data_IF_859877154476
#
_entry.id   IF_859877154476
#
_cell.length_a   1.000
_cell.length_b   1.000
_cell.length_c   1.000
_cell.angle_alpha   90.00
_cell.angle_beta   90.00
_cell.angle_gamma   90.00
#
_symmetry.space_group_name_H-M   'P 1'
#
loop_
_entity.id
_entity.type
_entity.pdbx_description
1 polymer ?
#
# COMPACT_ATOMS: atom_id res chain seq x y z
N UNK A 1 29.89 0.04 11.90
CA UNK A 1 29.71 1.09 10.98
C UNK A 1 30.70 2.61 10.65
N UNK A 2 31.23 2.94 12.07
CA UNK A 2 31.63 3.95 12.33
C UNK A 2 32.52 4.87 11.11
N UNK A 3 33.48 4.08 10.87
CA UNK A 3 34.47 4.21 10.12
C UNK A 3 33.55 4.73 8.07
N UNK A 4 32.66 4.82 7.86
CA UNK A 4 32.34 5.12 6.50
C UNK A 4 31.16 6.30 6.97
N UNK A 5 31.17 7.35 8.12
CA UNK A 5 30.93 8.99 8.11
C UNK A 5 31.45 10.07 7.59
N UNK A 6 33.28 9.33 6.83
CA UNK A 6 33.99 9.79 6.34
C UNK A 6 34.32 9.99 5.12
N UNK A 7 33.95 10.59 3.72
CA UNK A 7 33.67 10.83 2.72
C UNK A 7 34.97 9.81 2.30
N UNK A 8 36.17 10.04 2.68
CA UNK A 8 36.80 9.38 2.51
C UNK A 8 37.35 7.46 2.51
N UNK A 9 36.87 7.38 3.56
CA UNK A 9 36.55 6.60 4.07
C UNK A 9 35.27 5.70 2.76
N UNK A 10 34.28 6.23 3.03
CA UNK A 10 33.16 6.04 2.04
C UNK A 10 33.57 5.48 0.55
N UNK A 11 34.48 6.41 0.23
CA UNK A 11 34.53 6.38 -1.15
C UNK A 11 35.42 4.94 -1.28
N UNK A 12 36.27 4.80 -0.49
CA UNK A 12 37.07 3.71 -0.48
C UNK A 12 36.55 2.31 -0.41
N UNK A 13 35.26 2.53 0.58
CA UNK A 13 34.21 1.53 0.69
C UNK A 13 33.72 1.33 -0.97
N UNK A 14 33.57 2.34 -1.44
CA UNK A 14 32.59 1.66 -2.75
C UNK A 14 33.38 1.91 -4.18
N UNK A 15 34.78 1.84 -3.45
CA UNK A 15 35.46 1.47 -5.11
C UNK A 15 35.78 0.02 -5.51
N UNK A 16 35.78 -0.96 -4.43
CA UNK A 16 34.93 -2.55 -5.23
C UNK A 16 34.28 -2.54 -6.24
N UNK A 17 32.71 -1.92 -5.48
CA UNK A 17 31.90 -1.80 -5.89
C UNK A 17 31.80 -1.57 -7.19
N UNK A 18 32.32 -0.58 -7.69
CA UNK A 18 32.35 0.26 -8.97
C UNK A 18 33.06 -0.16 -9.95
N UNK A 19 34.41 -0.81 -9.21
CA UNK A 19 35.46 -2.00 -9.70
C UNK A 19 34.93 -3.24 -10.75
N UNK A 20 33.75 -3.76 -10.24
CA UNK A 20 32.72 -5.03 -10.57
C UNK A 20 32.29 -4.83 -11.65
N UNK A 21 32.49 -6.18 -12.40
CA UNK A 21 31.72 -6.26 -13.73
C UNK A 21 30.03 -6.32 -13.53
N UNK A 22 29.34 -5.19 -13.41
CA UNK A 22 27.78 -5.56 -13.02
C UNK A 22 27.37 -5.91 -14.66
N UNK A 23 26.76 -6.88 -14.44
CA UNK A 23 26.21 -7.94 -15.52
C UNK A 23 24.88 -6.81 -15.95
N UNK A 24 24.40 -5.91 -16.53
CA UNK A 24 23.81 -5.06 -16.94
C UNK A 24 22.40 -6.05 -17.82
N UNK A 25 21.39 -6.68 -17.28
CA UNK A 25 20.64 -6.94 -18.36
C UNK A 25 19.43 -5.97 -18.53
N UNK A 26 19.58 -5.80 -19.80
CA UNK A 26 18.45 -4.99 -20.49
C UNK A 26 17.99 -5.46 -20.98
N UNK A 27 16.11 -5.69 -20.89
CA UNK A 27 15.60 -6.32 -21.96
C UNK A 27 14.67 -5.21 -22.32
N UNK A 28 14.39 -5.18 -23.70
CA UNK A 28 13.44 -4.14 -24.16
C UNK A 28 12.35 -4.62 -23.68
N UNK A 29 11.68 -3.24 -23.11
CA UNK A 29 10.58 -2.65 -22.78
C UNK A 29 9.49 -3.23 -23.22
N UNK A 30 9.13 -4.91 -22.50
CA UNK A 30 7.78 -5.22 -23.35
C UNK A 30 7.80 -5.18 -24.62
N UNK A 31 6.71 -5.93 -25.16
CA UNK A 31 6.90 -6.67 -26.79
C UNK A 31 6.08 -6.05 -27.46
N UNK A 32 6.29 -4.84 -27.35
CA UNK A 32 5.92 -3.47 -27.79
C UNK A 32 4.40 -2.80 -27.29
N UNK A 33 3.84 -1.45 -27.85
CA UNK A 33 3.01 -0.70 -27.24
C UNK A 33 1.51 -1.39 -26.82
N UNK A 34 1.31 -2.29 -27.61
CA UNK A 34 0.08 -3.39 -27.22
C UNK A 34 0.38 -4.54 -25.98
N UNK A 35 1.16 -4.57 -25.62
CA UNK A 35 2.00 -4.97 -24.55
C UNK A 35 2.04 -4.52 -23.26
N UNK A 36 2.49 -3.58 -23.39
CA UNK A 36 2.42 -2.11 -22.39
C UNK A 36 0.76 -2.09 -22.08
N UNK A 37 0.46 -1.71 -22.84
CA UNK A 37 -1.06 -1.84 -22.99
C UNK A 37 -1.91 -2.68 -21.96
N UNK A 38 -1.93 -3.76 -22.54
CA UNK A 38 -2.06 -5.34 -21.97
C UNK A 38 -1.73 -5.30 -20.92
N UNK A 39 -0.60 -4.62 -20.27
CA UNK A 39 -0.07 -5.34 -18.61
C UNK A 39 -0.40 -4.15 -18.04
N UNK A 40 -0.56 -2.40 -18.67
CA UNK A 40 -1.27 -1.64 -17.88
C UNK A 40 -2.80 -1.61 -17.68
N UNK A 41 -3.51 -1.84 -18.23
CA UNK A 41 -4.76 -2.06 -18.46
C UNK A 41 -5.14 -3.30 -17.07
N UNK A 42 -4.48 -4.20 -17.45
CA UNK A 42 -4.68 -5.31 -15.96
C UNK A 42 -4.58 -5.06 -14.55
N UNK A 43 -4.03 -3.80 -14.58
CA UNK A 43 -3.56 -3.13 -13.44
C UNK A 43 -4.56 -1.82 -12.90
N UNK A 44 -5.23 -1.36 -14.09
CA UNK A 44 -6.02 -0.57 -14.04
C UNK A 44 -7.55 -1.65 -13.73
N UNK A 45 -7.81 -2.37 -14.37
CA UNK A 45 -8.85 -2.98 -14.09
C UNK A 45 -8.83 -4.18 -12.78
N UNK A 46 -8.02 -4.56 -12.77
CA UNK A 46 -7.85 -5.26 -11.34
C UNK A 46 -6.88 -4.94 -10.45
N UNK A 47 -8.06 -4.61 -9.29
CA UNK A 47 -7.48 -3.66 -7.95
C UNK A 47 -7.00 -4.84 -7.20
N UNK A 48 -7.60 -5.30 -6.46
CA UNK A 48 -7.13 -5.93 -5.17
C UNK A 48 -7.09 -7.82 -5.98
N UNK A 49 -8.21 -8.90 -6.27
CA UNK A 49 -8.03 -9.94 -7.00
C UNK A 49 -8.55 -10.50 -8.31
N UNK A 50 -8.46 -11.15 -8.92
CA UNK A 50 -9.10 -11.74 -10.25
C UNK A 50 -10.33 -12.14 -10.47
N UNK A 51 -11.26 -12.40 -10.99
CA UNK A 51 -12.11 -13.35 -10.66
C UNK A 51 -12.05 -14.51 -11.09
N UNK A 52 -10.69 -15.09 -11.76
CA UNK A 52 -10.72 -16.66 -11.28
C UNK A 52 -9.80 -17.13 -9.99
N UNK A 53 -9.43 -16.52 -9.75
CA UNK A 53 -8.75 -16.69 -8.43
C UNK A 53 -10.77 -16.94 -7.22
N UNK A 54 -11.82 -16.59 -7.64
CA UNK A 54 -12.56 -17.05 -6.50
C UNK A 54 -13.14 -17.98 -7.00
N UNK A 55 -13.45 -18.96 -6.13
CA UNK A 55 -14.09 -20.73 -6.70
C UNK A 55 -15.44 -20.57 -5.55
N UNK A 56 -15.51 -19.96 -5.41
CA UNK A 56 -17.14 -19.91 -4.50
C UNK A 56 -17.64 -19.04 -3.76
N UNK A 57 -18.83 -18.81 -3.26
CA UNK A 57 -19.64 -17.86 -2.66
C UNK A 57 -20.98 -18.49 -2.22
N UNK A 58 -20.73 -18.89 -0.67
CA UNK A 58 -21.95 -19.44 0.25
C UNK A 58 -22.35 -18.85 1.00
N UNK A 59 -23.10 -19.62 2.07
CA UNK A 59 -23.26 -18.75 3.00
C UNK A 59 -22.53 -19.37 4.15
N UNK A 60 -21.77 -19.85 4.01
CA UNK A 60 -20.46 -19.73 4.84
C UNK A 60 -19.17 -18.83 4.47
N UNK A 61 -19.35 -18.18 3.17
CA UNK A 61 -18.68 -16.71 2.62
C UNK A 61 -17.67 -17.08 1.44
N UNK A 62 -17.11 -16.67 0.94
CA UNK A 62 -16.20 -16.31 -0.39
C UNK A 62 -14.73 -17.35 0.28
N UNK A 63 -14.61 -17.87 -1.19
CA UNK A 63 -13.52 -19.00 -1.14
C UNK A 63 -12.96 -18.80 -2.65
N UNK A 64 -11.38 -18.58 -2.45
CA UNK A 64 -10.60 -18.32 -3.35
C UNK A 64 -8.89 -18.36 -2.98
N UNK A 65 -8.50 -18.62 -4.25
CA UNK A 65 -6.97 -18.68 -4.20
C UNK A 65 -6.48 -17.95 -3.88
N UNK A 66 -4.97 -18.18 -2.97
CA UNK A 66 -4.35 -16.76 -2.94
C UNK A 66 -2.53 -17.55 -2.84
N UNK A 67 -1.69 -16.92 -2.86
CA UNK A 67 -0.29 -16.91 -2.90
C UNK A 67 0.19 -16.77 -1.30
N UNK A 68 0.61 -17.92 -0.49
CA UNK A 68 1.11 -17.52 0.72
C UNK A 68 2.54 -17.68 0.42
N UNK A 69 3.30 -16.13 0.80
CA UNK A 69 4.84 -15.92 0.35
C UNK A 69 5.10 -16.42 1.39
N UNK A 70 5.06 -17.22 2.60
CA UNK A 70 5.73 -17.51 3.50
C UNK A 70 6.46 -19.52 3.39
N UNK A 71 5.58 -19.80 2.55
CA UNK A 71 5.51 -21.06 1.82
C UNK A 71 6.88 -21.42 0.47
N UNK A 72 6.90 -22.52 0.72
CA UNK A 72 7.98 -23.14 -0.29
C UNK A 72 7.22 -22.70 -1.85
N UNK A 73 8.12 -22.51 -3.12
CA UNK A 73 6.94 -22.15 -4.15
C UNK A 73 6.77 -23.22 -4.69
N UNK A 74 6.68 -24.53 -4.96
CA UNK A 74 5.67 -25.66 -5.14
C UNK A 74 4.04 -25.85 -4.20
N UNK A 75 4.60 -25.35 -3.11
CA UNK A 75 3.25 -24.84 -2.26
C UNK A 75 2.70 -23.40 -1.96
N UNK A 76 2.93 -22.73 -3.26
CA UNK A 76 2.69 -21.34 -2.98
C UNK A 76 1.10 -20.99 -2.67
N UNK A 77 0.32 -21.71 -3.70
CA UNK A 77 -0.67 -21.33 -3.77
C UNK A 77 -1.97 -22.39 -3.16
N UNK A 78 -2.72 -21.49 -2.20
CA UNK A 78 -3.70 -22.00 -0.92
C UNK A 78 -4.74 -21.91 -1.51
N UNK A 79 -5.77 -21.99 -0.70
CA UNK A 79 -7.16 -21.85 -0.87
C UNK A 79 -7.23 -21.44 0.50
N UNK A 80 -8.58 -20.52 0.63
CA UNK A 80 -8.88 -20.22 2.23
C UNK A 80 -10.37 -19.35 1.39
N UNK A 81 -11.43 -19.75 2.56
CA UNK A 81 -12.66 -19.25 2.98
C UNK A 81 -12.73 -18.03 3.76
N UNK A 82 -13.30 -16.89 3.53
CA UNK A 82 -13.29 -16.04 4.51
C UNK A 82 -14.63 -15.32 4.31
N UNK A 83 -15.51 -14.82 5.97
CA UNK A 83 -16.52 -14.58 6.22
C UNK A 83 -16.80 -13.57 4.71
N UNK A 84 -18.00 -13.11 4.76
CA UNK A 84 -18.40 -12.37 3.33
C UNK A 84 -17.95 -10.55 3.64
N UNK A 85 -18.06 -10.59 4.92
CA UNK A 85 -17.76 -8.90 5.45
C UNK A 85 -16.25 -8.23 6.02
N UNK A 86 -15.42 -9.90 6.35
CA UNK A 86 -14.39 -9.76 6.32
C UNK A 86 -13.61 -9.73 4.89
N UNK A 87 -13.98 -10.48 3.81
CA UNK A 87 -13.85 -10.72 2.68
C UNK A 87 -13.96 -9.10 1.74
N UNK A 88 -14.61 -8.29 2.01
CA UNK A 88 -15.18 -7.01 1.71
C UNK A 88 -14.16 -5.91 2.24
N UNK A 89 -14.41 -5.62 3.43
CA UNK A 89 -13.31 -5.29 4.12
C UNK A 89 -12.09 -5.64 3.68
N UNK A 90 -11.27 -6.32 3.76
CA UNK A 90 -9.70 -7.06 2.99
C UNK A 90 -10.00 -6.29 1.75
N UNK A 91 -10.79 -6.28 0.73
CA UNK A 91 -11.12 -5.97 -0.68
C UNK A 91 -11.13 -4.40 -0.90
N UNK A 92 -11.60 -3.47 0.34
CA UNK A 92 -11.68 -2.36 0.39
C UNK A 92 -10.67 -1.71 0.45
N UNK A 93 -9.36 -2.30 1.64
CA UNK A 93 -8.02 -1.45 1.42
C UNK A 93 -7.36 -1.59 0.58
N UNK A 94 -7.43 -2.32 -0.59
CA UNK A 94 -7.22 -1.66 -2.05
C UNK A 94 -7.60 -0.55 -2.78
N UNK A 95 -9.15 -0.36 -2.36
CA UNK A 95 -9.61 1.06 -3.09
C UNK A 95 -9.39 1.94 -2.57
N UNK A 96 -8.02 2.60 -3.04
CA UNK A 96 -7.80 4.44 -2.46
C UNK A 96 -8.97 5.45 -2.92
N UNK A 97 -9.14 6.20 -1.68
CA UNK A 97 -9.52 7.53 -1.61
C UNK A 97 -9.26 8.19 -3.29
N UNK A 98 -10.19 9.06 -3.94
CA UNK A 98 -9.98 9.37 -5.05
C UNK A 98 -8.74 10.41 -5.11
N UNK A 99 -7.83 10.52 -5.93
CA UNK A 99 -6.79 11.13 -5.69
C UNK A 99 -5.39 10.85 -4.89
N UNK A 100 -5.75 10.13 -4.60
CA UNK A 100 -4.53 9.03 -3.91
C UNK A 100 -4.30 7.71 -4.38
N UNK A 101 -2.84 7.67 -4.34
CA UNK A 101 -1.78 6.78 -5.15
C UNK A 101 -1.24 5.48 -3.96
N UNK A 102 -1.32 4.66 -4.77
CA UNK A 102 -0.83 3.58 -3.58
C UNK A 102 1.20 3.54 -3.68
N UNK A 103 1.21 4.07 -2.36
CA UNK A 103 3.07 4.82 -2.49
C UNK A 103 3.50 3.05 -1.69
N UNK A 104 4.45 1.73 -2.40
CA UNK A 104 5.34 0.96 -1.67
C UNK A 104 6.42 1.08 -2.03
N UNK A 105 6.82 1.52 -0.44
CA UNK A 105 8.33 1.85 0.04
C UNK A 105 8.86 0.39 -0.02
N UNK A 106 10.28 0.83 0.10
CA UNK A 106 11.06 -0.87 0.02
C UNK A 106 12.05 0.16 0.73
N UNK A 107 12.88 -1.41 1.18
CA UNK A 107 14.15 -1.21 1.81
C UNK A 107 14.11 -0.40 3.20
N UNK A 108 14.56 1.14 3.36
CA UNK A 108 14.59 1.27 4.78
C UNK A 108 13.06 2.11 5.25
N UNK A 109 12.26 2.16 4.11
CA UNK A 109 11.10 3.01 4.20
C UNK A 109 10.19 1.88 4.66
N UNK A 110 10.35 0.53 3.83
CA UNK A 110 9.60 -0.61 3.92
C UNK A 110 8.24 -0.69 5.35
N UNK A 111 7.01 -0.65 5.00
CA UNK A 111 6.30 -0.62 6.05
C UNK A 111 6.34 -1.46 7.20
N UNK A 112 6.84 -2.69 6.41
CA UNK A 112 7.06 -4.39 8.26
C UNK A 112 7.98 -3.64 8.80
N UNK A 113 8.97 -2.87 8.10
CA UNK A 113 10.77 -2.94 9.01
C UNK A 113 11.07 -0.92 9.20
N UNK A 114 9.93 -0.77 8.52
CA UNK A 114 10.29 1.21 8.70
C UNK A 114 10.44 1.48 10.11
N UNK A 115 9.78 1.63 11.02
CA UNK A 115 9.33 1.38 12.47
C UNK A 115 10.83 1.66 13.45
N UNK A 116 11.56 0.36 12.85
CA UNK A 116 12.88 -0.17 13.76
C UNK A 116 14.18 -0.05 13.14
N UNK A 117 14.24 0.45 11.64
CA UNK A 117 14.95 0.58 10.67
C UNK A 117 15.47 1.82 10.92
N UNK A 118 14.27 3.13 10.72
CA UNK A 118 14.45 4.53 10.96
C UNK A 118 15.35 4.61 12.70
N UNK A 119 14.59 3.99 13.49
CA UNK A 119 15.14 3.95 14.66
C UNK A 119 16.46 3.95 14.78
N UNK A 120 17.14 3.09 14.34
CA UNK A 120 18.66 2.31 14.10
C UNK A 120 19.27 3.55 13.48
N UNK A 121 18.76 3.98 12.16
CA UNK A 121 19.34 5.06 11.50
C UNK A 121 19.50 6.27 11.85
N UNK A 122 18.24 6.64 12.50
CA UNK A 122 18.39 7.77 13.63
C UNK A 122 19.69 7.93 14.75
N UNK A 123 19.86 6.59 15.29
CA UNK A 123 20.63 6.20 16.25
C UNK A 123 22.10 6.44 15.65
N UNK A 124 22.32 6.10 14.15
CA UNK A 124 23.75 5.78 13.97
C UNK A 124 24.11 7.21 13.10
N UNK A 125 23.16 7.81 12.60
CA UNK A 125 23.20 9.06 12.40
C UNK A 125 23.15 10.51 13.07
N UNK A 126 23.15 9.71 14.91
CA UNK A 126 22.90 10.82 15.73
C UNK A 126 22.26 11.75 16.23
N UNK A 127 20.91 11.53 15.32
CA UNK A 127 19.78 12.66 15.32
C UNK A 127 18.60 11.93 16.46
N UNK A 128 18.51 13.37 17.23
CA UNK A 128 17.23 13.36 17.51
C UNK A 128 16.07 12.50 17.47
N UNK A 129 15.61 11.48 18.12
CA UNK A 129 13.93 11.22 17.90
C UNK A 129 13.47 12.36 17.83
N UNK A 130 12.97 12.80 17.19
CA UNK A 130 11.38 13.04 16.79
C UNK A 130 10.74 13.29 17.89
N UNK A 131 10.34 14.52 18.81
CA UNK A 131 9.41 14.61 19.89
C UNK A 131 8.14 14.33 19.32
N UNK A 132 7.39 13.10 19.15
CA UNK A 132 5.90 13.53 18.95
C UNK A 132 5.43 14.59 19.48
N UNK A 133 4.89 15.86 18.53
CA UNK A 133 3.92 16.65 19.19
C UNK A 133 2.35 15.52 19.00
N UNK A 134 1.78 15.84 20.76
CA UNK A 134 0.61 15.89 20.87
C UNK A 134 -0.45 15.26 19.64
N UNK A 135 -0.74 15.17 19.27
CA UNK A 135 -2.31 15.33 17.90
C UNK A 135 -2.84 16.03 18.17
N UNK A 136 -3.43 17.19 17.67
CA UNK A 136 -4.03 18.10 18.07
C UNK A 136 -5.74 17.72 18.56
N UNK A 137 -5.67 17.62 19.11
CA UNK A 137 -7.36 17.32 19.76
C UNK A 137 -8.60 16.72 18.66
N UNK A 138 -8.99 15.80 18.70
CA UNK A 138 -10.60 16.29 17.93
C UNK A 138 -10.81 17.34 17.21
N UNK A 139 -11.19 17.57 16.19
CA UNK A 139 -11.52 18.87 15.45
C UNK A 139 -13.13 19.09 16.20
N UNK A 140 -13.11 20.54 16.65
CA UNK A 140 -14.42 20.47 17.37
C UNK A 140 -15.37 20.42 16.61
N UNK A 141 -16.37 19.61 16.91
CA UNK A 141 -18.00 18.80 17.00
C UNK A 141 -18.38 19.73 16.51
N UNK A 142 -18.68 20.58 14.84
CA UNK A 142 -19.45 21.71 13.94
C UNK A 142 -20.65 20.98 14.08
N UNK A 143 -21.12 19.94 14.36
CA UNK A 143 -22.91 19.28 14.40
C UNK A 143 -23.28 20.24 15.32
N UNK A 144 -24.95 20.69 13.82
CA UNK A 144 -26.10 21.62 14.80
C UNK A 144 -26.64 20.60 15.83
N UNK A 145 -26.82 21.09 16.69
CA UNK A 145 -28.15 20.07 17.41
C UNK A 145 -29.20 20.35 16.60
N UNK A 146 -30.23 18.95 17.01
CA UNK A 146 -31.24 18.60 16.60
C UNK A 146 -32.35 19.77 16.90
N UNK A 147 -33.06 20.53 15.89
CA UNK A 147 -33.68 21.51 16.54
C UNK A 147 -35.17 20.74 16.72
N UNK A 148 -35.48 19.75 16.85
CA UNK A 148 -36.26 19.16 17.73
C UNK A 148 -36.41 19.06 19.13
N UNK A 149 -34.86 18.27 19.36
CA UNK A 149 -34.96 18.22 21.06
C UNK A 149 -33.50 18.39 21.40
N UNK A 150 -32.85 19.38 20.59
CA UNK A 150 -31.55 20.02 21.12
C UNK A 150 -30.50 18.70 21.24
N UNK A 151 -30.29 17.57 21.11
CA UNK A 151 -29.46 16.29 20.89
C UNK A 151 -28.48 16.36 19.68
N UNK A 152 -27.43 15.83 20.08
CA UNK A 152 -26.29 15.52 18.88
C UNK A 152 -26.63 14.52 17.78
N UNK A 153 -27.14 15.42 16.56
CA UNK A 153 -26.65 14.99 15.67
C UNK A 153 -26.17 13.74 14.66
N UNK A 154 -26.09 12.58 14.30
CA UNK A 154 -25.08 11.79 13.41
C UNK A 154 -25.15 11.86 12.28
N UNK A 155 -24.29 12.13 11.62
CA UNK A 155 -23.75 12.05 10.38
C UNK A 155 -24.22 10.42 9.67
N UNK A 156 -25.01 9.99 9.28
CA UNK A 156 -25.10 9.47 8.70
C UNK A 156 -24.52 8.78 6.97
N UNK A 157 -24.71 9.74 6.20
CA UNK A 157 -23.97 9.80 5.09
C UNK A 157 -23.33 11.72 4.96
N UNK A 158 -22.12 11.46 3.85
CA UNK A 158 -21.79 12.69 3.49
C UNK A 158 -21.52 12.47 2.03
N UNK A 159 -22.21 13.25 0.96
CA UNK A 159 -22.02 13.42 -0.14
C UNK A 159 -21.26 14.45 -0.60
N UNK A 160 -20.22 13.75 -1.50
CA UNK A 160 -19.70 15.08 -2.37
C UNK A 160 -20.38 15.82 -3.18
N UNK A 161 -19.80 17.02 -2.86
CA UNK A 161 -20.69 18.40 -4.05
C UNK A 161 -20.03 17.80 -5.13
N UNK A 162 -21.02 17.49 -6.73
CA UNK A 162 -20.70 17.40 -7.82
C UNK A 162 -19.63 16.22 -8.06
N UNK A 163 -21.16 14.86 -7.88
CA UNK A 163 -21.00 14.41 -9.33
C UNK A 163 -22.62 13.72 -10.37
N UNK A 164 -22.93 14.64 -11.00
CA UNK A 164 -24.02 14.94 -12.17
C UNK A 164 -23.49 13.00 -12.91
N UNK A 165 -24.52 12.15 -12.55
CA UNK A 165 -24.48 11.09 -13.48
C UNK A 165 -24.54 11.65 -15.07
N UNK A 166 -23.91 11.20 -15.97
CA UNK A 166 -24.12 11.50 -17.24
C UNK A 166 -24.54 10.34 -17.97
N UNK A 167 -25.39 10.56 -18.76
CA UNK A 167 -26.00 9.07 -19.28
C UNK A 167 -25.19 8.68 -20.51
N UNK A 168 -25.01 7.21 -20.57
CA UNK A 168 -24.27 6.91 -21.79
C UNK A 168 -24.32 7.57 -23.41
N UNK A 169 -23.07 7.35 -23.87
CA UNK A 169 -23.67 7.61 -25.20
C UNK A 169 -23.06 6.19 -25.51
#
# INVERSE_FOLDING_TARGET
MAGLATRKAFLRHLSPIRKKRWVVYAKPPFAGPQAVLAYLSRYTHRVAISNRRLLGFDETGVTFRYKDYRRPAAERQQVMTLATDEFVRRFLIHVLPRGFHRIRHYGLLASSTHKDTMALARKLLGVAVPVEEPEPDEPPDHRPPCPCCGGPMTIIEAFARWCQPRAPQ
#
